data_IF_062261618493
#
_entry.id   IF_062261618493
#
_cell.length_a   1.000
_cell.length_b   1.000
_cell.length_c   1.000
_cell.angle_alpha   90.00
_cell.angle_beta   90.00
_cell.angle_gamma   90.00
#
_symmetry.space_group_name_H-M   'P 1'
#
loop_
_entity.id
_entity.type
_entity.pdbx_description
1 polymer ?
#
# COMPACT_ATOMS: atom_id res chain seq x y z
N UNK A 1 -11.81 20.62 9.56
CA UNK A 1 -11.25 19.97 10.76
C UNK A 1 -12.16 18.65 10.18
N UNK A 2 -13.62 18.44 10.05
CA UNK A 2 -14.20 16.84 9.35
C UNK A 2 -13.42 16.15 8.46
N UNK A 3 -12.60 16.97 7.29
CA UNK A 3 -11.87 15.94 6.25
C UNK A 3 -10.54 15.47 6.78
N UNK A 4 -9.56 16.02 7.87
CA UNK A 4 -8.29 15.66 8.65
C UNK A 4 -8.74 14.51 9.78
N UNK A 5 -9.75 14.51 10.14
CA UNK A 5 -10.13 13.30 11.18
C UNK A 5 -10.22 12.23 10.37
N UNK A 6 -11.21 12.45 8.93
CA UNK A 6 -11.64 11.09 7.76
C UNK A 6 -9.84 10.35 7.36
N UNK A 7 -9.18 11.77 7.07
CA UNK A 7 -7.82 11.21 6.71
C UNK A 7 -6.99 10.62 8.09
N UNK A 8 -6.95 11.00 9.04
CA UNK A 8 -6.45 10.16 10.46
C UNK A 8 -7.34 8.88 10.57
N UNK A 9 -8.74 8.69 10.39
CA UNK A 9 -9.58 7.18 10.64
C UNK A 9 -8.73 6.66 9.58
N UNK A 10 -8.83 6.79 8.38
CA UNK A 10 -8.24 6.11 7.06
C UNK A 10 -7.18 5.38 7.12
N UNK A 11 -6.14 6.73 7.82
CA UNK A 11 -4.66 6.43 8.05
C UNK A 11 -4.60 5.24 9.32
N UNK A 12 -5.29 5.72 10.63
CA UNK A 12 -5.32 4.13 11.49
C UNK A 12 -5.73 3.13 11.17
N UNK A 13 -6.58 2.94 10.48
CA UNK A 13 -7.52 1.64 9.92
C UNK A 13 -6.85 1.01 8.48
N UNK A 14 -6.10 1.69 8.01
CA UNK A 14 -4.84 1.04 7.29
C UNK A 14 -3.80 0.59 7.39
N UNK A 15 -3.22 1.34 8.68
CA UNK A 15 -2.33 0.97 9.63
C UNK A 15 -2.56 -0.53 10.78
N UNK A 16 -3.83 -0.32 10.85
CA UNK A 16 -3.99 -1.65 11.99
C UNK A 16 -4.20 -3.15 11.00
N UNK A 17 -4.58 -2.89 9.45
CA UNK A 17 -4.79 -3.85 8.37
C UNK A 17 -3.57 -4.40 8.27
N UNK A 18 -2.29 -3.52 8.16
CA UNK A 18 -1.10 -3.96 7.29
C UNK A 18 -0.15 -4.01 8.85
N UNK A 19 -0.74 -3.93 10.43
CA UNK A 19 -0.49 -4.76 10.94
C UNK A 19 -0.45 -6.02 11.60
N UNK A 20 -1.78 -6.37 10.73
CA UNK A 20 -2.02 -7.86 11.04
C UNK A 20 -1.60 -8.51 10.10
N UNK A 21 -1.84 -8.10 8.50
CA UNK A 21 -1.44 -8.44 7.59
C UNK A 21 -0.14 -8.95 7.48
N UNK A 22 1.01 -8.51 7.76
CA UNK A 22 2.17 -8.41 8.70
C UNK A 22 2.54 -9.83 9.10
N UNK A 23 1.36 -9.99 10.20
CA UNK A 23 1.15 -11.12 11.12
C UNK A 23 1.03 -12.56 10.45
N UNK A 24 0.31 -12.14 8.93
CA UNK A 24 0.17 -13.48 8.65
C UNK A 24 1.46 -14.59 7.74
N UNK A 25 1.14 -15.67 7.68
CA UNK A 25 2.22 -16.23 6.65
C UNK A 25 2.13 -15.69 5.63
N UNK A 26 1.28 -14.90 4.64
CA UNK A 26 1.82 -14.12 2.97
C UNK A 26 2.78 -13.40 3.54
N UNK A 27 2.56 -12.53 4.94
CA UNK A 27 3.36 -10.91 5.24
C UNK A 27 4.57 -11.26 5.57
N UNK A 28 5.07 -12.57 6.10
CA UNK A 28 6.26 -13.07 6.65
C UNK A 28 6.64 -13.31 5.19
N UNK A 29 6.50 -14.25 4.63
CA UNK A 29 7.21 -14.33 3.24
C UNK A 29 7.33 -13.29 2.27
N UNK A 30 6.57 -12.31 2.25
CA UNK A 30 6.85 -11.48 1.62
C UNK A 30 8.00 -10.35 1.90
N UNK A 31 8.34 -10.27 3.38
CA UNK A 31 9.62 -9.99 4.01
C UNK A 31 10.77 -10.96 3.65
N UNK A 32 10.58 -11.77 3.87
CA UNK A 32 11.33 -13.06 3.26
C UNK A 32 11.76 -13.22 1.97
N UNK A 33 10.79 -12.84 0.82
CA UNK A 33 11.25 -12.60 -0.54
C UNK A 33 11.91 -11.70 -0.74
N UNK A 34 11.85 -10.10 0.10
CA UNK A 34 12.53 -9.14 0.19
C UNK A 34 14.56 -9.21 0.55
N UNK A 35 14.28 -9.94 1.44
CA UNK A 35 15.33 -10.46 2.12
C UNK A 35 16.22 -11.79 1.16
N UNK A 36 15.81 -12.94 0.57
CA UNK A 36 16.55 -13.37 -0.26
C UNK A 36 15.48 -14.40 -1.12
N UNK A 37 15.17 -13.80 -2.30
CA UNK A 37 14.27 -14.21 -3.63
C UNK A 37 14.61 -16.16 -3.71
N UNK A 38 15.89 -16.57 -3.43
CA UNK A 38 16.11 -17.96 -4.02
C UNK A 38 15.89 -18.91 -2.30
N UNK A 39 15.48 -18.16 -1.55
CA UNK A 39 15.15 -18.94 -0.30
C UNK A 39 14.18 -19.57 -0.49
N UNK A 40 13.07 -18.51 -0.47
CA UNK A 40 11.38 -18.85 -0.97
C UNK A 40 10.87 -19.40 -1.77
N UNK A 41 11.66 -19.14 -3.00
CA UNK A 41 11.92 -20.33 -4.03
C UNK A 41 12.13 -21.92 -4.01
N UNK A 42 12.90 -21.87 -3.07
CA UNK A 42 13.28 -23.27 -2.32
C UNK A 42 12.23 -23.63 -1.34
N UNK A 43 11.44 -22.98 -1.03
CA UNK A 43 10.45 -23.55 0.32
C UNK A 43 9.26 -23.49 -0.51
N UNK A 44 9.05 -23.66 -2.10
CA UNK A 44 7.81 -23.64 -2.38
C UNK A 44 7.11 -22.78 -3.20
N UNK A 45 7.10 -21.64 -2.37
CA UNK A 45 6.53 -20.27 -2.23
C UNK A 45 7.08 -19.64 -3.65
N UNK A 46 5.83 -19.32 -4.81
CA UNK A 46 5.89 -18.31 -5.64
C UNK A 46 6.59 -16.90 -5.54
N UNK A 47 7.85 -16.58 -5.83
CA UNK A 47 8.49 -15.36 -5.60
C UNK A 47 7.96 -14.09 -6.23
N UNK A 48 7.76 -14.46 -7.66
CA UNK A 48 6.80 -13.55 -8.47
C UNK A 48 5.73 -13.35 -7.74
N UNK A 49 4.91 -14.31 -7.48
CA UNK A 49 3.26 -13.80 -7.02
C UNK A 49 3.87 -12.78 -5.83
N UNK A 50 4.69 -13.22 -4.91
CA UNK A 50 4.43 -12.27 -3.81
C UNK A 50 5.65 -10.84 -3.96
N UNK A 51 5.97 -10.75 -5.09
CA UNK A 51 6.17 -9.50 -5.74
C UNK A 51 5.38 -8.53 -6.17
N UNK A 52 4.37 -9.12 -7.04
CA UNK A 52 3.31 -8.61 -7.11
C UNK A 52 2.28 -8.23 -6.41
N UNK A 53 2.43 -9.07 -5.46
CA UNK A 53 1.96 -8.97 -4.40
C UNK A 53 1.85 -7.48 -3.72
N UNK A 54 3.16 -7.28 -2.90
CA UNK A 54 3.77 -5.98 -2.66
C UNK A 54 3.50 -4.73 -3.50
N UNK A 55 3.99 -4.82 -4.93
CA UNK A 55 3.28 -4.07 -5.89
C UNK A 55 2.44 -3.45 -5.75
N UNK A 56 1.33 -4.50 -5.95
CA UNK A 56 0.14 -3.72 -5.72
C UNK A 56 -0.50 -3.46 -4.54
N UNK A 57 -0.36 -3.88 -3.11
CA UNK A 57 0.02 -3.05 -1.93
C UNK A 57 0.02 -1.76 -2.03
N UNK A 58 1.66 -1.38 -2.49
CA UNK A 58 1.81 -0.01 -2.84
C UNK A 58 1.52 0.73 -3.67
N UNK A 59 0.68 0.14 -4.42
CA UNK A 59 0.24 1.28 -5.61
C UNK A 59 -0.87 1.54 -5.18
N UNK A 60 -1.78 0.40 -4.67
CA UNK A 60 -2.87 0.88 -3.61
C UNK A 60 -2.82 2.01 -2.40
N UNK A 61 -1.74 1.99 -1.53
CA UNK A 61 -1.26 3.32 -0.84
C UNK A 61 -1.24 4.44 -2.13
N UNK A 62 -0.24 4.34 -2.93
CA UNK A 62 -0.50 6.21 -3.78
C UNK A 62 -1.23 5.91 -4.09
N UNK A 63 -2.37 5.36 -4.63
CA UNK A 63 -4.04 5.50 -5.14
C UNK A 63 -4.65 6.18 -3.91
N UNK A 64 -4.70 5.64 -2.41
CA UNK A 64 -5.85 6.23 -1.62
C UNK A 64 -4.89 7.44 -1.20
N UNK A 65 -3.27 7.62 -1.25
CA UNK A 65 -3.10 8.89 -1.22
C UNK A 65 -3.76 9.89 -2.08
N UNK A 66 -3.67 9.66 -2.93
CA UNK A 66 -4.82 10.66 -4.42
C UNK A 66 -5.83 10.56 -4.27
N UNK A 67 -6.80 9.77 -3.53
CA UNK A 67 -8.17 10.07 -3.07
C UNK A 67 -8.11 10.99 -1.78
N UNK A 68 -7.62 11.28 -0.84
CA UNK A 68 -7.07 11.63 0.38
C UNK A 68 -6.92 12.98 -0.55
N UNK A 69 -6.14 13.22 -1.27
CA UNK A 69 -6.05 14.92 -1.43
C UNK A 69 -7.39 15.53 -2.34
N UNK A 70 -8.17 14.66 -2.74
CA UNK A 70 -8.94 14.95 -3.87
C UNK A 70 -10.11 15.16 -2.71
N UNK A 71 -10.07 14.39 -2.11
CA UNK A 71 -11.44 14.59 -0.84
C UNK A 71 -11.04 16.10 -0.03
N UNK A 72 -9.48 16.16 0.27
CA UNK A 72 -9.27 17.56 0.97
C UNK A 72 -9.69 18.62 0.21
N UNK A 73 -9.68 18.67 -1.15
CA UNK A 73 -9.39 20.35 -1.47
C UNK A 73 -11.34 19.63 -2.38
N UNK A 74 -12.34 19.12 -1.86
CA UNK A 74 -13.82 19.48 -2.22
C UNK A 74 -14.05 19.11 -3.48
N UNK A 75 -12.95 18.95 -4.59
CA UNK A 75 -13.13 19.45 -6.04
C UNK A 75 -11.90 18.19 -6.60
N UNK A 76 -12.55 17.79 -7.82
CA UNK A 76 -11.36 16.98 -8.56
C UNK A 76 -11.63 17.61 -10.02
N UNK A 77 -10.32 18.23 -10.46
CA UNK A 77 -10.11 18.97 -12.02
C UNK A 77 -9.32 17.59 -12.36
N UNK A 78 -8.93 18.02 -13.38
CA UNK A 78 -8.30 17.33 -14.31
C UNK A 78 -6.83 17.83 -14.64
N UNK A 79 -6.70 18.94 -14.11
CA UNK A 79 -5.15 19.27 -13.32
C UNK A 79 -4.90 19.22 -12.24
N UNK A 80 -5.63 18.38 -11.25
CA UNK A 80 -4.91 17.80 -10.11
C UNK A 80 -4.00 16.52 -10.10
N UNK A 81 -3.00 16.93 -10.21
CA UNK A 81 -2.23 15.66 -10.41
C UNK A 81 -1.16 15.77 -11.70
N UNK A 82 -1.38 16.83 -12.38
CA UNK A 82 -0.30 17.26 -13.62
C UNK A 82 1.01 17.44 -12.80
N UNK A 83 2.11 16.79 -12.76
CA UNK A 83 3.20 16.72 -12.23
C UNK A 83 3.58 16.32 -10.89
N UNK A 84 2.49 15.46 -10.12
CA UNK A 84 3.30 15.20 -8.86
C UNK A 84 3.69 13.53 -9.46
N UNK A 85 4.86 13.34 -9.09
CA UNK A 85 5.54 11.92 -9.74
C UNK A 85 5.04 11.59 -7.75
N UNK A 86 4.47 10.23 -7.50
CA UNK A 86 4.86 9.76 -6.25
C UNK A 86 5.99 8.75 -6.45
N UNK A 87 6.67 9.38 -5.80
CA UNK A 87 7.78 7.47 -5.87
C UNK A 87 8.00 7.20 -4.34
#
# INVERSE_FOLDING_TARGET
>A
ITEAIVGIIVAVVVCLLLFWFFGTEIGTALRATGVNPQMIRAQGVNTDNMIVLGLLISNGFVGMSGALIGQFQGFADVGMGIGTIVI
#
